data_IF_182944812216
#
_entry.id   IF_182944812216
#
_cell.length_a   1.000
_cell.length_b   1.000
_cell.length_c   1.000
_cell.angle_alpha   90.00
_cell.angle_beta   90.00
_cell.angle_gamma   90.00
#
_symmetry.space_group_name_H-M   'P 1'
#
loop_
_entity.id
_entity.type
_entity.pdbx_description
1 polymer ?
#
# COMPACT_ATOMS: atom_id res chain seq x y z
N UNK A 1 6.93 -24.35 0.71
CA UNK A 1 6.13 -23.43 0.19
C UNK A 1 6.76 -22.58 -0.90
N UNK A 2 6.56 -22.66 -2.09
CA UNK A 2 7.53 -21.82 -2.99
C UNK A 2 7.31 -19.98 -2.70
N UNK A 3 8.43 -19.94 -2.12
CA UNK A 3 8.22 -18.47 -1.27
C UNK A 3 8.22 -17.23 -2.76
N UNK A 4 8.08 -17.29 -4.08
CA UNK A 4 7.83 -16.60 -5.51
C UNK A 4 6.62 -16.67 -5.32
N UNK A 5 6.18 -18.09 -5.20
CA UNK A 5 4.08 -17.90 -5.45
C UNK A 5 3.76 -16.85 -4.52
N UNK A 6 4.24 -17.13 -3.25
CA UNK A 6 3.49 -15.91 -2.42
C UNK A 6 4.01 -14.58 -2.33
N UNK A 7 5.07 -14.11 -3.01
CA UNK A 7 5.76 -12.98 -3.47
C UNK A 7 5.11 -12.46 -4.54
N UNK A 8 4.77 -12.95 -5.75
CA UNK A 8 4.34 -12.71 -6.33
C UNK A 8 2.52 -12.42 -6.72
N UNK A 9 1.59 -13.47 -5.17
CA UNK A 9 0.19 -13.19 -5.07
C UNK A 9 0.54 -11.89 -4.25
N UNK A 10 1.85 -11.08 -3.24
CA UNK A 10 2.07 -10.50 -2.13
C UNK A 10 1.62 -9.42 -2.80
N UNK A 11 2.53 -9.37 -4.68
CA UNK A 11 2.71 -8.15 -5.62
C UNK A 11 1.18 -7.83 -6.02
N UNK A 12 0.95 -8.56 -6.61
CA UNK A 12 -0.52 -8.77 -7.51
C UNK A 12 -1.40 -8.14 -6.37
N UNK A 13 -1.65 -8.24 -4.86
CA UNK A 13 -2.46 -7.70 -4.04
C UNK A 13 -2.68 -6.65 -3.73
N UNK A 14 -1.33 -5.99 -3.29
CA UNK A 14 -0.93 -4.98 -3.20
C UNK A 14 -1.62 -3.62 -4.33
N UNK A 15 -1.62 -4.43 -5.31
CA UNK A 15 -2.49 -3.36 -6.58
C UNK A 15 -3.94 -3.81 -6.73
N UNK A 16 -4.47 -3.97 -5.68
CA UNK A 16 -5.93 -4.06 -5.26
C UNK A 16 -6.42 -2.82 -4.97
N UNK A 17 -7.56 -1.62 -5.84
CA UNK A 17 -8.03 -0.67 -4.87
C UNK A 17 -8.42 -0.60 -3.60
N UNK A 18 -9.23 -1.79 -3.25
CA UNK A 18 -10.16 -2.17 -2.76
C UNK A 18 -9.38 -3.18 -0.87
N UNK A 19 -8.43 -3.12 -1.22
CA UNK A 19 -7.11 -3.39 -0.49
C UNK A 19 -7.82 -3.10 1.32
N UNK A 20 -7.77 -3.63 2.30
CA UNK A 20 -8.33 -3.39 3.17
C UNK A 20 -7.19 -3.00 4.61
N UNK A 21 -6.14 -4.14 4.40
CA UNK A 21 -5.11 -3.76 5.34
C UNK A 21 -4.33 -4.77 4.48
N UNK A 22 -2.94 -3.78 4.18
CA UNK A 22 -1.59 -3.94 3.72
C UNK A 22 -0.86 -5.00 5.23
N UNK A 23 -1.09 -5.43 6.28
CA UNK A 23 -0.43 -5.97 7.41
C UNK A 23 -1.37 -7.49 8.12
N UNK A 24 -1.97 -7.26 9.15
CA UNK A 24 -2.98 -7.88 9.51
C UNK A 24 -4.26 -7.30 10.28
N UNK A 25 -4.23 -6.31 10.11
CA UNK A 25 -4.97 -5.19 10.73
C UNK A 25 -4.56 -3.96 11.94
N UNK A 26 -5.63 -3.91 12.84
CA UNK A 26 -5.08 -2.82 13.66
C UNK A 26 -4.25 -3.43 15.10
N UNK A 27 -3.43 -3.98 14.92
CA UNK A 27 -2.60 -4.55 16.13
C UNK A 27 -2.25 -5.53 16.21
N UNK A 28 -1.41 -6.48 16.58
CA UNK A 28 -0.49 -7.42 16.63
C UNK A 28 -1.39 -8.53 16.56
N UNK A 29 -2.70 -8.92 17.02
CA UNK A 29 -3.47 -9.92 17.49
C UNK A 29 -4.88 -9.57 16.79
N UNK A 30 -5.19 -8.28 15.93
CA UNK A 30 -6.65 -8.13 15.07
C UNK A 30 -6.88 -9.57 14.80
N UNK A 31 -7.92 -9.77 13.93
CA UNK A 31 -8.33 -10.72 12.87
C UNK A 31 -8.06 -9.68 11.55
N UNK A 32 -7.38 -10.69 10.35
CA UNK A 32 -7.23 -9.98 9.49
C UNK A 32 -8.22 -9.72 8.75
N UNK A 33 -8.85 -8.20 8.15
CA UNK A 33 -10.24 -7.84 7.63
C UNK A 33 -9.89 -8.97 6.20
N UNK A 34 -11.14 -9.44 5.78
CA UNK A 34 -11.59 -10.35 4.77
C UNK A 34 -10.53 -10.04 3.25
N UNK A 35 -10.88 -8.94 3.09
CA UNK A 35 -9.89 -8.22 1.81
C UNK A 35 -8.20 -7.44 2.65
N UNK A 36 -8.10 -8.10 3.47
CA UNK A 36 -6.63 -7.88 3.72
C UNK A 36 -5.40 -8.60 3.44
N UNK A 37 -4.54 -8.04 2.98
CA UNK A 37 -3.11 -8.83 2.08
C UNK A 37 -3.08 -10.33 2.94
N UNK A 38 -2.97 -10.64 4.13
CA UNK A 38 -2.80 -11.46 4.21
C UNK A 38 -3.83 -12.45 3.80
N UNK A 39 -5.37 -12.14 4.49
CA UNK A 39 -6.35 -12.78 4.31
C UNK A 39 -6.66 -13.45 2.80
N UNK A 40 -6.14 -12.42 1.54
CA UNK A 40 -6.15 -12.95 0.78
C UNK A 40 -4.72 -13.65 0.10
N UNK A 41 -4.12 -13.47 0.45
CA UNK A 41 -2.95 -14.27 0.20
C UNK A 41 -3.17 -16.23 0.48
N UNK A 42 -3.25 -16.13 1.63
CA UNK A 42 -3.58 -17.70 2.46
C UNK A 42 -4.83 -18.12 1.55
N UNK A 43 -6.20 -16.91 1.45
CA UNK A 43 -6.97 -17.49 0.04
C UNK A 43 -6.84 -18.24 -1.41
N UNK A 44 -5.76 -17.38 -1.59
CA UNK A 44 -4.92 -18.01 -2.78
C UNK A 44 -4.28 -19.28 -3.10
N UNK A 45 -3.77 -19.63 -1.42
CA UNK A 45 -2.63 -20.74 -1.04
C UNK A 45 -3.93 -21.72 -0.92
N UNK A 46 -4.96 -21.88 -0.47
CA UNK A 46 -5.79 -22.32 0.05
C UNK A 46 -6.87 -22.82 -1.38
N UNK A 47 -7.20 -22.09 -2.33
CA UNK A 47 -7.37 -21.90 -3.55
C UNK A 47 -6.71 -22.84 -4.72
N UNK A 48 -5.29 -23.24 -4.32
CA UNK A 48 -3.91 -23.98 -4.90
C UNK A 48 -4.64 -25.62 -5.20
N UNK A 49 -4.13 -26.85 -6.07
CA UNK A 49 -4.75 -27.93 -6.03
C UNK A 49 -4.00 -29.21 -5.27
N UNK A 50 -4.48 -29.88 -5.05
CA UNK A 50 -4.22 -31.20 -3.88
C UNK A 50 -2.57 -31.54 -3.84
N UNK A 51 -2.03 -31.10 -5.29
CA UNK A 51 -0.37 -31.74 -5.67
C UNK A 51 0.62 -30.16 -5.08
N UNK A 52 0.07 -29.33 -5.29
CA UNK A 52 0.96 -28.14 -4.57
C UNK A 52 0.67 -28.46 -3.34
N UNK A 53 -0.83 -28.70 -2.35
CA UNK A 53 -0.65 -28.29 -0.92
C UNK A 53 0.42 -29.62 -0.57
N UNK A 54 0.72 -30.99 -0.92
CA UNK A 54 1.01 -31.60 -0.91
C UNK A 54 2.53 -31.48 -1.01
N UNK A 55 3.21 -31.17 -1.55
CA UNK A 55 4.33 -30.70 -1.95
C UNK A 55 4.99 -29.22 -0.93
N UNK A 56 3.94 -28.50 -1.10
CA UNK A 56 4.11 -27.23 0.07
C UNK A 56 4.22 -26.92 0.90
N UNK A 57 2.62 -27.13 1.66
CA UNK A 57 2.02 -27.14 3.11
C UNK A 57 3.09 -28.22 4.00
N UNK A 58 2.71 -27.62 5.61
CA UNK A 58 3.92 -28.55 6.12
C UNK A 58 3.05 -29.72 6.80
N UNK A 59 3.57 -30.93 6.97
CA UNK A 59 2.40 -31.90 7.67
C UNK A 59 1.24 -31.73 8.35
N UNK A 60 -0.03 -32.24 7.84
CA UNK A 60 -0.79 -31.61 9.37
C UNK A 60 -1.52 -30.40 8.89
N UNK A 61 -1.10 -29.72 8.15
CA UNK A 61 -1.88 -28.45 7.82
C UNK A 61 -3.39 -28.36 6.97
N UNK A 62 -4.18 -27.93 8.03
CA UNK A 62 -5.92 -28.45 7.40
C UNK A 62 -6.01 -26.88 6.67
N UNK A 63 -6.50 -27.35 5.13
CA UNK A 63 -6.68 -26.50 3.78
C UNK A 63 -7.72 -25.15 4.97
N UNK A 64 -8.53 -25.62 4.88
CA UNK A 64 -9.65 -24.81 5.25
C UNK A 64 -9.32 -23.77 6.63
N UNK A 65 -8.03 -23.85 7.28
CA UNK A 65 -7.73 -23.41 8.68
C UNK A 65 -6.02 -22.85 8.04
N UNK A 66 -5.90 -22.25 7.30
CA UNK A 66 -4.57 -21.92 6.98
C UNK A 66 -4.16 -20.86 7.69
N UNK A 67 -5.11 -19.75 7.80
CA UNK A 67 -4.74 -18.93 8.69
C UNK A 67 -4.66 -19.14 10.27
N UNK A 68 -4.94 -20.31 10.68
CA UNK A 68 -4.70 -20.38 12.07
C UNK A 68 -3.17 -21.42 12.24
N UNK A 69 -2.54 -21.55 10.55
CA UNK A 69 -1.41 -21.98 10.70
C UNK A 69 -0.06 -21.23 10.87
N UNK A 70 0.48 -21.41 11.97
CA UNK A 70 1.55 -20.45 12.46
C UNK A 70 2.63 -20.40 11.66
N UNK A 71 3.07 -21.24 11.16
CA UNK A 71 4.02 -21.89 9.93
C UNK A 71 4.16 -21.31 8.66
N UNK A 72 2.80 -21.53 8.27
CA UNK A 72 2.74 -20.61 7.24
C UNK A 72 2.10 -19.03 7.17
N UNK A 73 1.63 -19.05 8.06
CA UNK A 73 1.34 -17.54 8.78
C UNK A 73 2.65 -16.89 8.68
N UNK A 74 3.49 -17.14 9.62
CA UNK A 74 4.87 -16.57 10.02
C UNK A 74 5.63 -16.37 8.15
N UNK A 75 5.86 -17.35 7.54
CA UNK A 75 6.11 -17.28 6.48
C UNK A 75 5.74 -16.39 5.10
N UNK A 76 4.68 -16.12 5.05
CA UNK A 76 3.64 -15.48 4.67
C UNK A 76 3.74 -14.01 5.08
N UNK A 77 4.09 -13.58 6.28
CA UNK A 77 4.33 -12.25 6.98
C UNK A 77 5.64 -11.95 6.46
N UNK A 78 6.82 -13.04 6.41
CA UNK A 78 7.88 -12.65 6.19
C UNK A 78 8.19 -12.07 5.08
N UNK A 79 7.59 -12.89 4.26
CA UNK A 79 7.66 -12.43 2.47
C UNK A 79 7.37 -11.14 2.11
N UNK A 80 6.41 -11.02 2.88
CA UNK A 80 5.23 -9.78 2.29
C UNK A 80 6.04 -8.40 2.76
N UNK A 81 6.39 -8.85 3.94
CA UNK A 81 6.93 -7.27 4.71
C UNK A 81 8.47 -7.24 4.19
N UNK A 82 8.89 -8.13 2.78
CA UNK A 82 9.97 -7.57 2.10
C UNK A 82 9.14 -6.97 0.79
N UNK A 83 7.94 -7.29 0.32
CA UNK A 83 7.52 -6.70 -0.75
C UNK A 83 7.08 -5.09 0.04
N UNK A 84 6.60 -5.42 1.05
CA UNK A 84 6.32 -3.78 1.45
C UNK A 84 6.82 -3.04 1.87
N UNK A 85 8.21 -3.33 2.43
CA UNK A 85 9.67 -2.28 2.47
C UNK A 85 10.11 -2.29 1.16
N UNK A 86 9.98 -2.95 0.00
CA UNK A 86 10.23 -2.63 -1.23
C UNK A 86 9.50 -1.60 -1.93
N UNK A 87 8.29 -1.60 -1.62
CA UNK A 87 6.92 -0.47 -2.10
C UNK A 87 7.00 0.78 -1.26
N UNK A 88 7.83 0.38 0.25
CA UNK A 88 8.08 1.89 0.88
C UNK A 88 9.08 2.85 0.32
N UNK A 89 9.79 2.43 -0.22
CA UNK A 89 10.99 2.62 -0.75
C UNK A 89 10.53 3.47 -1.77
N UNK A 90 9.86 2.92 -2.62
CA UNK A 90 9.35 3.53 -3.67
C UNK A 90 8.51 4.61 -3.44
N UNK A 91 7.73 4.54 -2.50
CA UNK A 91 6.88 5.88 -2.25
C UNK A 91 7.29 6.66 -1.98
N UNK A 92 8.78 6.67 -1.23
CA UNK A 92 9.91 7.83 -0.60
C UNK A 92 10.83 8.15 -1.92
N UNK A 93 10.71 7.58 -3.03
CA UNK A 93 11.45 8.12 -4.29
C UNK A 93 11.86 9.57 -4.16
N UNK A 94 12.60 10.33 -4.15
CA UNK A 94 13.45 11.38 -3.81
C UNK A 94 13.45 12.17 -2.97
N UNK A 95 12.68 11.44 -1.20
CA UNK A 95 12.79 11.64 -0.60
C UNK A 95 13.73 11.18 0.15
N UNK A 96 14.37 9.74 0.26
CA UNK A 96 15.26 9.05 0.67
C UNK A 96 16.56 9.56 -0.40
N UNK A 97 17.21 9.94 0.43
CA UNK A 97 18.90 10.27 -0.30
C UNK A 97 19.57 9.32 0.09
N UNK A 98 19.91 8.60 -1.10
CA UNK A 98 21.11 6.73 -0.61
C UNK A 98 22.20 7.58 -1.03
N UNK A 99 23.06 7.20 0.28
CA UNK A 99 24.67 7.88 0.77
C UNK A 99 25.65 7.90 -0.99
N UNK A 100 25.88 9.36 -1.43
CA UNK A 100 26.48 9.18 -2.61
C UNK A 100 25.81 9.70 -3.60
N UNK A 101 24.53 9.75 -3.85
CA UNK A 101 24.00 10.13 -5.20
C UNK A 101 23.91 11.69 -5.22
N UNK A 102 23.58 12.63 -6.47
CA UNK A 102 23.71 14.13 -6.42
C UNK A 102 22.31 14.53 -5.96
N UNK A 103 22.13 16.04 -6.08
CA UNK A 103 21.28 16.76 -5.13
C UNK A 103 20.07 16.78 -6.14
N UNK A 104 20.02 16.16 -7.40
CA UNK A 104 18.75 16.64 -8.14
C UNK A 104 17.41 15.67 -8.17
N UNK A 105 17.32 14.65 -7.03
CA UNK A 105 16.24 13.36 -7.07
C UNK A 105 14.94 14.82 -6.78
N UNK A 106 14.35 14.45 -7.89
CA UNK A 106 13.02 14.91 -7.44
C UNK A 106 12.15 14.06 -7.17
N UNK A 107 11.26 14.67 -6.70
CA UNK A 107 9.71 13.07 -6.35
C UNK A 107 8.80 13.41 -7.41
N UNK A 108 8.72 11.85 -7.79
CA UNK A 108 7.69 12.16 -8.84
C UNK A 108 6.71 12.97 -8.99
N UNK A 109 5.63 12.99 -9.33
CA UNK A 109 4.52 13.38 -9.76
C UNK A 109 3.31 11.77 -9.96
N UNK A 110 2.12 12.07 -9.83
CA UNK A 110 1.53 10.92 -9.32
C UNK A 110 1.82 9.71 -10.63
N UNK A 111 1.69 10.22 -11.50
CA UNK A 111 1.61 9.47 -12.86
C UNK A 111 3.21 8.03 -13.09
N UNK A 112 4.15 9.25 -12.84
CA UNK A 112 5.77 8.45 -12.49
C UNK A 112 5.53 7.81 -11.22
N UNK A 113 5.34 7.81 -10.22
CA UNK A 113 5.22 7.16 -9.21
C UNK A 113 4.53 5.76 -9.09
N UNK A 114 2.96 6.07 -9.77
CA UNK A 114 2.22 5.13 -10.19
C UNK A 114 2.90 4.12 -11.28
N UNK A 115 3.58 4.46 -12.40
CA UNK A 115 4.52 3.40 -12.87
C UNK A 115 5.80 2.76 -12.56
N UNK A 116 6.25 3.70 -11.27
CA UNK A 116 7.41 3.33 -10.35
C UNK A 116 6.83 1.87 -9.71
N UNK A 117 5.68 2.38 -9.12
CA UNK A 117 4.97 1.06 -8.36
C UNK A 117 4.30 -0.15 -8.90
N UNK A 118 3.60 0.22 -10.09
CA UNK A 118 3.59 -1.03 -11.22
C UNK A 118 4.24 -1.82 -11.93
N UNK A 119 5.18 -1.17 -12.33
CA UNK A 119 6.19 -1.80 -12.96
C UNK A 119 7.09 -2.73 -12.05
N UNK A 120 7.37 -2.15 -10.63
CA UNK A 120 8.23 -3.29 -9.22
C UNK A 120 7.03 -4.33 -9.12
N UNK A 121 5.61 -4.13 -8.55
CA UNK A 121 4.71 -5.05 -8.27
C UNK A 121 4.57 -6.17 -8.97
N UNK A 122 4.35 -5.72 -10.69
CA UNK A 122 3.97 -6.47 -11.97
C UNK A 122 5.22 -6.78 -12.45
N UNK A 123 6.29 -6.84 -12.27
CA UNK A 123 7.55 -7.13 -13.15
C UNK A 123 7.61 -6.34 -14.30
N UNK A 124 6.76 -5.73 -14.73
CA UNK A 124 6.47 -5.43 -16.09
C UNK A 124 6.47 -6.68 -16.99
N UNK A 125 5.96 -7.40 -16.85
CA UNK A 125 6.34 -8.92 -17.73
C UNK A 125 6.13 -8.70 -19.08
N UNK A 126 5.88 -7.57 -19.79
CA UNK A 126 5.57 -7.79 -20.81
C UNK A 126 6.51 -6.52 -21.74
N UNK A 127 7.32 -5.85 -20.87
CA UNK A 127 8.20 -4.70 -21.12
C UNK A 127 7.10 -3.44 -21.84
N UNK A 128 5.97 -3.12 -21.04
CA UNK A 128 4.71 -2.27 -21.37
C UNK A 128 5.38 -0.62 -21.25
N UNK A 129 4.66 0.02 -22.95
CA UNK A 129 5.58 1.61 -22.46
C UNK A 129 4.95 1.92 -21.80
N UNK A 130 5.22 3.24 -21.05
CA UNK A 130 4.85 4.50 -20.21
C UNK A 130 3.00 4.45 -20.55
N UNK A 131 2.63 4.73 -21.52
CA UNK A 131 0.97 5.15 -22.25
C UNK A 131 0.66 4.11 -22.04
N UNK A 132 1.07 2.50 -22.07
CA UNK A 132 0.39 1.25 -22.24
C UNK A 132 0.02 0.65 -20.51
N UNK A 133 1.01 1.97 -19.12
CA UNK A 133 0.92 0.90 -18.11
C UNK A 133 0.26 2.39 -17.56
N UNK A 134 0.29 3.24 -17.91
CA UNK A 134 -0.63 4.22 -17.79
C UNK A 134 -2.75 3.56 -17.75
N UNK A 135 -2.72 3.00 -19.31
CA UNK A 135 -4.21 2.31 -19.36
C UNK A 135 -4.18 1.14 -18.29
N UNK A 136 -3.43 0.58 -17.79
CA UNK A 136 -3.73 -0.45 -16.70
C UNK A 136 -3.71 0.14 -15.45
N UNK A 137 -3.23 1.11 -14.65
CA UNK A 137 -3.64 1.58 -13.51
C UNK A 137 -5.10 2.42 -13.68
N UNK A 138 -5.73 1.95 -12.88
CA UNK A 138 -7.14 2.10 -12.30
C UNK A 138 -6.83 4.08 -11.49
N UNK A 139 -8.21 4.52 -11.94
CA UNK A 139 -8.19 6.06 -11.21
C UNK A 139 -8.12 5.61 -9.74
N UNK A 140 -8.70 4.88 -8.93
CA UNK A 140 -8.81 4.52 -7.61
C UNK A 140 -7.46 4.11 -7.01
N UNK A 141 -6.84 2.98 -8.11
CA UNK A 141 -5.64 2.76 -7.85
C UNK A 141 -4.41 3.89 -7.62
N UNK A 142 -4.72 4.91 -8.34
CA UNK A 142 -4.23 6.28 -8.69
C UNK A 142 -4.16 6.88 -7.32
N UNK A 143 -5.28 6.86 -6.54
CA UNK A 143 -5.70 7.88 -5.16
C UNK A 143 -5.07 6.91 -4.47
N UNK A 144 -5.25 5.55 -4.12
CA UNK A 144 -4.55 4.89 -3.34
C UNK A 144 -3.12 4.70 -3.29
N UNK A 145 -1.69 5.33 -4.39
CA UNK A 145 -0.92 5.81 -4.13
C UNK A 145 -0.48 6.92 -3.69
N UNK A 146 -1.17 7.63 -3.92
CA UNK A 146 -1.30 9.38 -3.56
C UNK A 146 -1.60 9.05 -2.11
N UNK A 147 -2.49 8.22 -1.44
CA UNK A 147 -2.42 8.08 0.44
C UNK A 147 -1.47 7.76 0.57
N UNK A 148 -0.79 6.57 0.10
CA UNK A 148 0.32 5.72 0.26
C UNK A 148 1.36 6.36 0.77
N UNK A 149 1.93 7.32 -0.46
CA UNK A 149 2.88 8.19 -0.55
C UNK A 149 2.93 9.14 0.89
N UNK A 150 1.65 9.68 0.71
CA UNK A 150 1.20 10.86 2.02
C UNK A 150 1.75 10.50 3.31
N UNK A 151 1.18 9.03 3.45
CA UNK A 151 0.83 8.45 4.67
C UNK A 151 2.93 7.71 5.34
N UNK A 152 2.97 7.66 4.28
CA UNK A 152 4.40 7.16 4.45
C UNK A 152 5.22 8.26 4.43
N UNK A 153 5.35 9.09 4.22
CA UNK A 153 6.15 10.36 4.41
C UNK A 153 5.82 11.04 5.69
N UNK A 154 4.34 11.38 5.97
CA UNK A 154 4.12 11.57 7.08
C UNK A 154 4.60 10.73 8.33
N UNK A 155 4.83 9.43 8.18
CA UNK A 155 5.37 8.43 9.42
C UNK A 155 7.10 8.36 9.44
N UNK A 156 7.62 9.11 8.10
CA UNK A 156 8.97 8.83 7.86
C UNK A 156 9.52 10.61 8.21
N UNK A 157 8.50 11.35 8.60
CA UNK A 157 9.01 12.97 8.95
C UNK A 157 8.78 13.19 10.13
N UNK A 158 7.81 11.99 11.49
CA UNK A 158 7.48 12.14 12.55
C UNK A 158 8.35 11.43 13.23
N UNK A 159 9.28 12.37 13.91
CA UNK A 159 10.18 12.03 15.16
C UNK A 159 9.69 10.62 16.28
N UNK A 160 8.41 10.78 16.12
CA UNK A 160 7.23 9.77 17.30
C UNK A 160 6.95 8.72 17.20
N UNK A 161 7.29 8.45 14.96
CA UNK A 161 6.53 7.64 14.47
C UNK A 161 7.98 6.91 13.96
N UNK A 162 9.05 6.60 14.78
CA UNK A 162 10.34 5.87 14.46
C UNK A 162 10.08 4.49 14.42
N UNK A 163 9.43 4.18 15.81
CA UNK A 163 9.18 2.44 15.85
C UNK A 163 8.09 2.19 15.70
N UNK A 164 6.93 2.82 15.02
CA UNK A 164 5.61 2.65 14.22
C UNK A 164 5.86 2.05 12.61
N UNK A 165 5.53 1.09 12.16
CA UNK A 165 5.63 1.03 11.08
C UNK A 165 4.27 1.86 10.20
N UNK A 166 4.92 2.33 9.31
CA UNK A 166 3.71 3.61 8.81
C UNK A 166 2.80 2.08 7.94
N UNK A 167 2.84 1.26 7.84
CA UNK A 167 1.74 0.31 7.25
C UNK A 167 1.06 0.01 8.36
N UNK A 168 0.84 0.02 9.45
CA UNK A 168 0.21 -0.15 11.13
C UNK A 168 -0.73 1.47 10.71
N UNK A 169 -0.17 2.12 10.75
CA UNK A 169 -1.00 3.55 10.68
C UNK A 169 -1.84 3.83 9.52
N UNK A 170 -1.39 3.22 8.22
CA UNK A 170 -2.39 3.39 7.44
C UNK A 170 -3.76 2.15 7.13
N UNK A 171 -3.00 1.06 7.74
CA UNK A 171 -4.11 0.09 8.29
C UNK A 171 -5.18 0.32 8.91
N UNK A 172 -4.74 1.38 10.43
CA UNK A 172 -5.96 1.75 11.29
C UNK A 172 -7.01 3.02 9.94
N UNK A 173 -6.15 4.18 9.47
CA UNK A 173 -6.97 4.79 8.69
C UNK A 173 -8.08 3.99 8.01
N UNK A 174 -7.71 3.32 6.80
CA UNK A 174 -8.48 2.04 6.20
C UNK A 174 -9.26 1.42 7.10
N UNK A 175 -9.00 0.98 8.09
CA UNK A 175 -10.19 0.79 8.96
C UNK A 175 -11.23 1.84 9.85
N UNK A 176 -10.87 3.35 9.76
CA UNK A 176 -11.61 3.78 10.40
C UNK A 176 -12.61 4.59 8.78
N UNK A 177 -12.19 4.82 7.85
CA UNK A 177 -12.99 5.13 6.67
C UNK A 177 -13.84 3.86 6.19
N UNK A 178 -13.36 2.68 6.53
CA UNK A 178 -14.63 1.61 6.49
C UNK A 178 -15.43 1.82 6.96
N UNK A 179 -15.74 2.72 8.09
CA UNK A 179 -16.98 2.80 9.45
C UNK A 179 -17.48 3.49 8.85
N UNK A 180 -17.08 4.84 7.92
CA UNK A 180 -17.85 5.73 7.49
C UNK A 180 -19.07 5.44 6.42
N UNK A 181 -20.04 6.55 6.20
CA UNK A 181 -20.38 5.99 5.09
C UNK A 181 -19.86 6.71 3.65
N UNK A 182 -20.19 6.27 2.51
CA UNK A 182 -19.58 6.46 0.96
C UNK A 182 -19.28 8.08 0.23
N UNK A 183 -20.40 8.88 1.26
CA UNK A 183 -19.39 10.19 0.67
C UNK A 183 -18.62 10.48 1.40
N UNK A 184 -18.44 10.22 2.77
CA UNK A 184 -17.18 10.26 3.65
C UNK A 184 -15.87 10.11 3.03
N UNK A 185 -15.90 8.50 2.54
CA UNK A 185 -15.02 8.02 1.82
C UNK A 185 -14.25 8.59 0.25
N UNK A 186 -15.61 9.47 -0.52
CA UNK A 186 -15.63 9.66 -1.56
C UNK A 186 -14.83 11.14 -1.16
N UNK A 187 -14.98 12.36 -0.26
CA UNK A 187 -14.75 13.16 0.06
C UNK A 187 -13.10 12.89 0.37
N UNK A 188 -12.91 12.33 1.10
CA UNK A 188 -11.77 11.87 1.77
C UNK A 188 -10.72 11.34 0.51
N UNK A 189 -11.44 10.62 -0.36
CA UNK A 189 -10.56 10.35 -1.86
C UNK A 189 -10.16 11.83 -2.86
N UNK A 190 -11.28 12.87 -2.51
CA UNK A 190 -10.78 13.67 -3.37
C UNK A 190 -9.62 14.67 -2.83
N UNK A 191 -10.03 15.08 -1.09
CA UNK A 191 -8.72 15.64 -0.71
C UNK A 191 -6.89 15.03 -0.95
N UNK A 192 -7.59 13.89 -1.14
CA UNK A 192 -5.94 12.81 -1.22
C UNK A 192 -5.68 13.75 -2.59
N UNK A 193 -6.33 13.50 -3.64
CA UNK A 193 -6.20 13.66 -4.98
C UNK A 193 -6.03 14.77 -5.35
N UNK A 194 -6.26 15.74 -4.17
CA UNK A 194 -5.96 17.34 -4.73
C UNK A 194 -4.65 17.87 -4.13
N UNK A 195 -4.52 17.46 -2.56
CA UNK A 195 -3.04 17.79 -2.14
C UNK A 195 -2.55 16.61 -2.55
N UNK A 196 -2.16 15.99 -3.22
CA UNK A 196 -1.17 15.25 -3.80
C UNK A 196 -0.89 15.91 -5.30
N UNK A 197 -1.69 16.25 -5.78
CA UNK A 197 -1.45 17.41 -7.09
C UNK A 197 -0.54 18.53 -6.90
N UNK A 198 -1.47 19.01 -5.52
CA UNK A 198 -0.46 20.29 -5.18
C UNK A 198 0.62 20.71 -4.91
N UNK A 199 0.80 19.16 -4.77
CA UNK A 199 2.50 19.24 -3.60
C UNK A 199 3.79 18.96 -4.92
N UNK A 200 2.77 17.42 -5.45
CA UNK A 200 3.51 16.45 -6.48
C UNK A 200 3.29 16.92 -7.84
N UNK A 201 2.29 17.58 -8.25
CA UNK A 201 2.49 17.86 -9.74
C UNK A 201 3.75 18.12 -10.89
N UNK A 202 4.00 18.59 -10.26
CA UNK A 202 5.80 19.43 -11.38
C UNK A 202 6.81 18.75 -10.39
N UNK A 203 6.54 17.42 -9.80
CA UNK A 203 7.96 16.71 -9.59
C UNK A 203 9.36 17.57 -8.49
N UNK A 204 8.65 18.54 -7.54
CA UNK A 204 9.76 19.18 -6.79
C UNK A 204 10.58 18.57 -6.20
N UNK A 205 11.76 19.06 -5.80
CA UNK A 205 12.81 18.57 -5.28
C UNK A 205 12.15 18.48 -3.27
N UNK A 206 12.44 17.54 -2.81
CA UNK A 206 11.82 17.46 -1.27
C UNK A 206 12.12 18.70 -0.66
N UNK A 207 13.05 19.75 -0.29
CA UNK A 207 13.68 21.11 0.35
C UNK A 207 12.90 21.80 -0.28
N UNK A 208 11.99 21.93 -1.50
CA UNK A 208 10.69 23.03 -1.65
C UNK A 208 9.60 22.69 -1.26
N UNK A 209 9.41 21.28 -0.79
CA UNK A 209 7.54 21.06 -0.05
C UNK A 209 8.30 21.79 0.76
N UNK A 210 6.88 22.74 1.11
CA UNK A 210 6.02 23.11 2.43
C UNK A 210 5.09 21.89 2.31
N UNK A 211 5.59 21.65 3.94
CA UNK A 211 5.12 20.57 4.48
C UNK A 211 4.60 20.56 6.07
N UNK A 212 4.52 22.33 6.50
CA UNK A 212 4.08 22.83 7.01
C UNK A 212 2.19 22.42 7.56
N UNK A 213 1.57 22.06 6.24
CA UNK A 213 0.24 21.28 6.19
C UNK A 213 0.03 19.78 6.47
N UNK A 214 -1.12 19.74 7.49
CA UNK A 214 -0.70 17.90 7.26
C UNK A 214 -1.26 17.38 6.06
N UNK A 215 -0.22 16.18 5.32
CA UNK A 215 -0.06 15.67 4.65
C UNK A 215 -1.60 14.81 4.36
N UNK A 216 -2.26 14.11 5.60
CA UNK A 216 -2.97 13.56 5.06
C UNK A 216 -4.28 13.70 5.70
N UNK A 217 -5.69 14.00 5.12
CA UNK A 217 -6.82 14.41 5.59
C UNK A 217 -7.57 14.27 7.35
N UNK A 218 -7.89 15.61 8.00
CA UNK A 218 -7.71 15.13 9.08
C UNK A 218 -9.56 15.05 9.05
N UNK A 219 -10.44 14.54 10.13
CA UNK A 219 -11.73 14.04 9.95
C UNK A 219 -12.73 15.59 9.78
N UNK A 220 -12.37 17.07 10.64
CA UNK A 220 -12.73 18.00 10.30
C UNK A 220 -12.10 18.69 9.00
N UNK A 221 -11.58 18.65 7.93
CA UNK A 221 -11.37 18.68 6.68
C UNK A 221 -12.63 17.40 6.11
N UNK A 222 -12.29 16.71 6.39
CA UNK A 222 -13.57 15.73 5.29
C UNK A 222 -15.03 16.12 5.41
N UNK A 223 -15.54 16.45 6.93
CA UNK A 223 -16.40 17.29 7.26
C UNK A 223 -16.95 18.36 6.54
N UNK A 224 -15.99 19.53 6.45
CA UNK A 224 -15.98 20.70 6.02
C UNK A 224 -16.25 20.55 4.20
N UNK A 225 -15.75 19.68 3.95
CA UNK A 225 -15.36 19.26 2.48
C UNK A 225 -16.95 18.33 1.91
N UNK A 226 -17.67 17.71 3.03
CA UNK A 226 -18.63 16.98 2.92
C UNK A 226 -20.00 18.45 3.05
N UNK A 227 -19.71 19.05 3.82
CA UNK A 227 -20.88 20.43 4.22
C UNK A 227 -20.87 21.39 2.61
N UNK A 228 -19.72 21.18 2.00
CA UNK A 228 -19.42 22.17 0.51
C UNK A 228 -20.56 21.23 -0.19
N UNK A 229 -20.49 20.71 -0.10
CA UNK A 229 -21.05 18.99 -1.27
C UNK A 229 -22.38 19.11 -1.09
N UNK A 230 -23.14 19.64 -0.02
CA UNK A 230 -24.78 19.51 0.30
C UNK A 230 -25.62 20.49 -0.24
#
# INVERSE_FOLDING_TARGET
MPQDFIRDSARRFMLRPDLEAYTQGTGSNAPSPEQGLLSLIMGHINNQDAAFHRQHLPPGSIRDLLIGDNVVVRLVKGITKHVRNKARNILLTGILQPAGLSDNNKIPNIHELSRLLWKHLTRNPRRLTELQIDGEIDPTLKVRFAYLRMATISNYMDPNMRNVSQWDTIDAQLAMNRREPANYSAAWRNIISERDHELFAHSPHFEDLDLDCALCPSDDEIQEALAQMA
#
